data_IF_539640760020
#
_entry.id   IF_539640760020
#
_cell.length_a   1.000
_cell.length_b   1.000
_cell.length_c   1.000
_cell.angle_alpha   90.00
_cell.angle_beta   90.00
_cell.angle_gamma   90.00
#
_symmetry.space_group_name_H-M   'P 1'
#
loop_
_entity.id
_entity.type
_entity.pdbx_description
1 polymer ?
#
# COMPACT_ATOMS: atom_id res chain seq x y z
N UNK A 1 -1.25 4.20 21.05
CA UNK A 1 -1.59 5.54 20.07
C UNK A 1 -2.00 3.83 18.50
N UNK A 2 -3.20 3.94 18.14
CA UNK A 2 -3.45 2.61 16.96
C UNK A 2 -2.67 3.09 15.55
N UNK A 3 -2.10 2.09 15.40
CA UNK A 3 -1.58 2.02 13.86
C UNK A 3 -2.93 2.39 12.50
N UNK A 4 -2.17 3.07 11.76
CA UNK A 4 -3.01 3.19 10.21
C UNK A 4 -1.68 3.00 9.16
N UNK A 5 -2.16 2.69 8.54
CA UNK A 5 -1.93 2.13 7.28
C UNK A 5 -2.12 2.76 5.87
N UNK A 6 -1.71 3.66 5.80
CA UNK A 6 -2.44 4.51 3.99
C UNK A 6 -1.37 3.80 3.04
N UNK A 7 -2.20 2.95 2.19
CA UNK A 7 -1.98 2.33 0.85
C UNK A 7 -2.16 3.51 -0.44
N UNK A 8 -1.28 3.60 -1.24
CA UNK A 8 -1.31 4.73 -2.44
C UNK A 8 -0.13 4.43 -3.14
N UNK A 9 -0.93 4.36 -4.70
CA UNK A 9 0.66 4.38 -5.19
C UNK A 9 0.33 4.66 -7.43
N UNK A 10 1.03 4.69 -7.68
CA UNK A 10 0.89 4.48 -9.32
C UNK A 10 1.36 6.14 -9.91
N UNK A 11 -0.12 7.13 -9.26
CA UNK A 11 -0.05 8.49 -10.08
C UNK A 11 0.38 9.51 -8.73
N UNK A 12 0.17 10.69 -8.85
CA UNK A 12 0.31 11.64 -8.23
C UNK A 12 -0.88 11.99 -7.41
N UNK A 13 -2.13 11.67 -8.54
CA UNK A 13 -3.40 11.73 -8.41
C UNK A 13 -4.36 10.51 -7.21
N UNK A 14 -3.29 9.67 -6.99
CA UNK A 14 -3.52 8.84 -6.13
C UNK A 14 -2.66 9.26 -4.29
N UNK A 15 -1.58 9.49 -4.45
CA UNK A 15 -0.30 9.53 -3.80
C UNK A 15 -0.84 11.00 -3.23
N UNK A 16 -0.85 12.29 -4.05
CA UNK A 16 -1.22 13.71 -2.99
C UNK A 16 -1.96 13.74 -2.06
N UNK A 17 -3.40 12.78 -2.47
CA UNK A 17 -4.45 13.05 -1.31
C UNK A 17 -3.88 12.38 -0.09
N UNK A 18 -2.97 11.11 -0.44
CA UNK A 18 -2.48 10.19 1.03
C UNK A 18 -1.66 11.15 1.71
N UNK A 19 -0.89 11.94 1.49
CA UNK A 19 0.18 12.82 1.96
C UNK A 19 -1.03 13.77 3.09
N UNK A 20 -2.36 14.05 2.40
CA UNK A 20 -2.94 14.91 2.99
C UNK A 20 -3.18 14.49 4.13
N UNK A 21 -4.06 13.27 4.19
CA UNK A 21 -4.24 12.47 4.76
C UNK A 21 -3.29 11.95 6.53
N UNK A 22 -2.38 11.51 5.49
CA UNK A 22 -0.86 11.59 6.29
C UNK A 22 -0.96 12.54 7.46
N UNK A 23 -0.67 13.92 7.03
CA UNK A 23 -0.81 15.28 7.73
C UNK A 23 -1.82 15.57 8.73
N UNK A 24 -3.05 15.25 8.08
CA UNK A 24 -4.29 15.13 9.25
C UNK A 24 -4.34 14.31 10.40
N UNK A 25 -3.68 12.91 10.50
CA UNK A 25 -3.63 11.73 11.25
C UNK A 25 -2.37 11.68 12.45
N UNK A 26 -0.96 12.40 11.48
CA UNK A 26 0.19 12.10 12.40
C UNK A 26 0.11 12.11 13.50
N UNK A 27 -0.89 13.35 14.53
CA UNK A 27 -0.27 13.31 15.68
C UNK A 27 -1.13 13.02 16.87
N UNK A 28 -2.33 12.53 15.91
CA UNK A 28 -2.76 11.41 16.94
C UNK A 28 -2.68 9.85 16.65
N UNK A 29 -2.12 9.90 15.66
CA UNK A 29 -1.96 8.13 15.28
C UNK A 29 -0.84 7.78 15.03
N UNK A 30 -0.01 6.78 15.05
CA UNK A 30 1.53 6.20 14.04
C UNK A 30 0.81 5.57 12.49
N UNK A 31 1.20 6.81 11.95
CA UNK A 31 0.97 6.72 10.04
C UNK A 31 2.10 6.37 9.90
N UNK A 32 1.74 5.14 8.71
CA UNK A 32 3.41 4.74 7.58
C UNK A 32 2.52 4.32 6.20
N UNK A 33 2.76 4.94 5.79
CA UNK A 33 2.30 4.99 4.04
C UNK A 33 3.06 4.07 3.30
N UNK A 34 2.53 3.16 2.66
CA UNK A 34 3.15 1.88 1.67
C UNK A 34 2.33 2.53 0.19
N UNK A 35 3.49 2.43 -0.41
CA UNK A 35 3.61 2.69 -1.95
C UNK A 35 4.42 1.97 -3.01
N UNK A 36 4.18 1.89 -4.46
CA UNK A 36 5.11 1.72 -4.93
C UNK A 36 6.43 2.26 -5.45
N UNK A 37 7.25 1.63 -6.42
CA UNK A 37 8.25 3.10 -7.01
C UNK A 37 8.13 3.76 -7.78
N UNK A 38 6.82 4.00 -8.37
CA UNK A 38 6.36 4.95 -9.34
C UNK A 38 5.31 6.35 -8.28
N UNK A 39 4.77 5.69 -6.74
CA UNK A 39 4.61 6.33 -6.20
C UNK A 39 5.15 7.07 -5.08
N UNK A 40 6.63 6.43 -5.16
CA UNK A 40 7.18 7.10 -3.89
C UNK A 40 8.01 8.50 -4.87
N UNK A 41 7.86 8.96 -5.86
CA UNK A 41 8.67 10.09 -6.64
C UNK A 41 7.77 11.15 -6.25
N UNK A 42 6.61 10.89 -5.74
CA UNK A 42 5.64 12.21 -5.11
C UNK A 42 6.09 12.22 -3.44
N UNK A 43 6.78 11.61 -3.12
CA UNK A 43 7.03 11.47 -1.52
C UNK A 43 8.28 11.78 -0.92
N UNK A 44 8.38 12.94 -0.47
CA UNK A 44 9.67 13.10 0.34
C UNK A 44 9.84 12.46 1.43
N UNK A 45 10.92 12.14 1.53
CA UNK A 45 11.36 10.86 2.23
C UNK A 45 11.72 11.81 3.66
N UNK A 46 11.60 12.98 3.80
CA UNK A 46 12.42 13.81 5.05
C UNK A 46 11.37 13.80 5.76
N UNK A 47 10.03 13.88 5.38
CA UNK A 47 8.83 14.17 6.41
C UNK A 47 7.55 13.04 6.27
N UNK A 48 8.09 11.94 5.52
CA UNK A 48 6.81 10.69 5.34
C UNK A 48 7.51 9.65 5.83
N UNK A 49 7.23 9.00 6.75
CA UNK A 49 7.05 7.59 6.70
C UNK A 49 6.85 6.47 5.66
N UNK A 50 7.57 5.95 4.98
CA UNK A 50 6.85 4.99 4.09
C UNK A 50 7.60 3.57 3.57
N UNK A 51 7.07 2.84 3.28
CA UNK A 51 7.39 1.63 2.36
C UNK A 51 6.99 1.44 1.34
N UNK A 52 8.38 0.46 0.51
CA UNK A 52 7.76 0.25 -1.00
C UNK A 52 7.19 -1.11 -1.09
N UNK A 53 6.17 -1.45 -1.95
CA UNK A 53 5.65 -2.48 -2.07
C UNK A 53 5.64 -2.89 -3.94
N UNK A 54 6.20 -3.81 -3.95
CA UNK A 54 6.00 -4.56 -5.63
C UNK A 54 5.46 -5.58 -5.92
N UNK A 55 4.00 -4.63 -6.85
CA UNK A 55 2.75 -5.60 -7.08
C UNK A 55 3.01 -5.38 -8.92
N UNK A 56 2.82 -6.71 -9.07
CA UNK A 56 2.88 -6.81 -10.97
C UNK A 56 1.60 -6.43 -11.44
N UNK A 57 1.82 -5.79 -12.31
CA UNK A 57 0.47 -5.34 -12.93
C UNK A 57 0.26 -6.53 -13.97
N UNK A 58 -1.00 -6.81 -13.70
CA UNK A 58 -1.47 -8.21 -14.34
C UNK A 58 -1.79 -7.88 -15.97
N UNK A 59 -2.52 -7.05 -16.36
CA UNK A 59 -2.78 -6.64 -17.82
C UNK A 59 -1.52 -6.19 -18.43
N UNK A 60 -0.69 -6.27 -18.21
CA UNK A 60 0.79 -5.54 -18.84
C UNK A 60 0.75 -6.22 -20.05
N UNK A 61 0.68 -7.65 -19.95
CA UNK A 61 1.15 -8.56 -20.97
C UNK A 61 0.37 -9.71 -20.44
N UNK A 62 -0.72 -10.13 -21.79
CA UNK A 62 -1.60 -11.77 -21.28
C UNK A 62 -0.49 -12.61 -21.37
N UNK A 63 0.34 -12.66 -22.29
CA UNK A 63 1.62 -14.12 -22.60
C UNK A 63 1.92 -14.28 -21.25
N UNK A 64 2.13 -13.27 -20.40
CA UNK A 64 2.78 -13.18 -18.81
C UNK A 64 1.52 -13.48 -17.76
N UNK A 65 0.45 -13.73 -18.26
CA UNK A 65 -0.55 -13.55 -17.35
C UNK A 65 -0.81 -14.38 -16.19
N UNK A 66 -0.47 -15.46 -16.78
CA UNK A 66 0.09 -17.13 -15.47
C UNK A 66 1.32 -16.59 -14.64
N UNK A 67 2.10 -15.79 -14.78
CA UNK A 67 3.38 -15.89 -14.48
C UNK A 67 2.67 -14.82 -12.91
N UNK A 68 2.05 -13.45 -13.53
CA UNK A 68 1.56 -12.30 -13.16
C UNK A 68 0.90 -12.62 -12.11
N UNK A 69 0.28 -13.44 -12.16
CA UNK A 69 -1.17 -13.69 -11.41
C UNK A 69 -0.34 -14.97 -10.36
N UNK A 70 0.79 -15.66 -10.24
CA UNK A 70 2.00 -15.93 -9.13
C UNK A 70 2.16 -15.40 -8.47
N UNK A 71 2.96 -14.19 -8.83
CA UNK A 71 3.39 -12.76 -8.24
C UNK A 71 2.71 -12.22 -7.54
N UNK A 72 0.92 -12.11 -7.95
CA UNK A 72 0.02 -11.52 -7.44
C UNK A 72 -0.27 -11.59 -5.92
N UNK A 73 -0.49 -13.67 -6.24
CA UNK A 73 -0.56 -14.04 -5.39
C UNK A 73 0.09 -14.36 -3.84
N UNK A 74 1.98 -13.95 -4.33
CA UNK A 74 2.65 -13.59 -3.55
C UNK A 74 2.86 -12.59 -2.79
N UNK A 75 2.01 -11.62 -3.34
CA UNK A 75 2.29 -10.30 -3.10
C UNK A 75 1.06 -10.08 -2.11
N UNK A 76 -0.06 -11.16 -2.00
CA UNK A 76 -0.67 -11.22 -1.30
C UNK A 76 -0.78 -11.61 0.24
N UNK A 77 0.31 -12.72 -0.09
CA UNK A 77 0.85 -13.37 1.42
C UNK A 77 1.66 -12.45 1.50
N UNK A 78 2.57 -12.25 1.22
CA UNK A 78 3.58 -10.92 1.65
C UNK A 78 2.72 -9.80 2.57
N UNK A 79 2.03 -9.22 1.80
CA UNK A 79 0.81 -8.15 2.46
C UNK A 79 0.31 -8.40 3.82
N UNK A 80 0.07 -9.87 3.75
CA UNK A 80 -0.94 -10.64 5.31
C UNK A 80 0.34 -10.57 5.84
N UNK A 81 1.63 -11.05 5.85
CA UNK A 81 2.62 -11.25 6.87
C UNK A 81 2.66 -9.83 7.44
N UNK A 82 2.94 -8.79 6.67
CA UNK A 82 3.48 -7.60 6.60
C UNK A 82 2.73 -6.78 7.50
N UNK A 83 0.58 -6.79 7.34
CA UNK A 83 0.27 -6.18 8.28
C UNK A 83 -0.09 -6.86 9.68
N UNK A 84 0.05 -8.79 9.76
CA UNK A 84 0.01 -8.88 11.02
C UNK A 84 0.79 -8.91 11.60
N UNK A 85 2.31 -8.74 11.14
CA UNK A 85 2.97 -8.42 12.41
C UNK A 85 3.40 -7.33 12.75
N UNK A 86 3.06 -6.04 11.54
CA UNK A 86 3.31 -5.05 11.88
C UNK A 86 2.11 -4.35 13.06
N UNK A 87 1.55 -5.16 13.28
CA UNK A 87 -0.17 -5.00 13.79
C UNK A 87 -0.80 -3.37 13.27
N UNK A 88 -1.31 -3.29 12.36
CA UNK A 88 -2.29 -2.25 12.23
C UNK A 88 -3.60 -2.31 12.41
N UNK A 89 -4.05 -1.12 12.97
CA UNK A 89 -5.45 -1.24 13.27
C UNK A 89 -6.48 -0.75 12.26
N UNK A 90 -5.95 -0.20 11.27
CA UNK A 90 -6.90 0.82 10.35
C UNK A 90 -5.84 0.66 8.97
N UNK A 91 -6.69 0.60 7.94
CA UNK A 91 -5.79 0.38 6.38
C UNK A 91 -6.90 1.30 5.66
N UNK A 92 -6.34 2.64 4.89
CA UNK A 92 -6.83 3.76 4.34
C UNK A 92 -6.23 3.33 2.78
N UNK A 93 -6.99 2.83 1.91
CA UNK A 93 -6.18 3.48 0.73
C UNK A 93 -6.66 4.32 -0.41
N UNK A 94 -5.84 5.25 -1.10
CA UNK A 94 -6.40 6.07 -1.71
C UNK A 94 -6.85 5.37 -3.19
N UNK A 95 -6.50 4.12 -3.34
CA UNK A 95 -6.21 4.14 -4.89
C UNK A 95 -4.81 3.26 -5.56
N UNK A 96 -5.00 3.10 -6.26
CA UNK A 96 -3.69 2.09 -7.62
C UNK A 96 -3.93 0.44 -7.20
N UNK A 97 -3.20 0.45 -8.31
CA UNK A 97 -3.51 -0.97 -8.68
C UNK A 97 -2.74 -1.84 -7.54
N UNK A 98 -1.45 -0.65 -7.14
CA UNK A 98 -0.44 -1.78 -6.57
C UNK A 98 -1.57 -2.17 -5.01
N UNK A 99 -2.47 -0.90 -3.94
CA UNK A 99 -3.14 -1.26 -3.53
C UNK A 99 -4.21 -2.78 -2.92
N UNK A 100 -4.14 -3.77 -4.24
CA UNK A 100 -4.97 -4.48 -4.01
C UNK A 100 -4.91 -5.47 -3.13
N UNK A 101 -3.51 -6.41 -3.04
CA UNK A 101 -3.10 -7.44 -2.20
C UNK A 101 -3.26 -6.93 -0.90
N UNK A 102 -2.88 -5.51 -0.35
CA UNK A 102 -3.03 -5.06 0.85
C UNK A 102 -4.58 -4.90 1.32
N UNK A 103 -5.19 -4.60 0.46
CA UNK A 103 -6.90 -4.22 0.42
C UNK A 103 -7.54 -5.85 0.87
N UNK A 104 -7.03 -6.69 0.12
CA UNK A 104 -7.27 -8.65 0.37
C UNK A 104 -7.02 -8.86 1.28
N UNK A 105 -5.46 -8.75 1.84
CA UNK A 105 -4.85 -9.04 3.08
C UNK A 105 -5.61 -8.17 4.64
N UNK A 106 -6.01 -7.21 4.68
CA UNK A 106 -6.69 -6.63 5.05
C UNK A 106 -8.18 -6.82 5.71
N UNK A 107 -8.45 -7.21 4.48
CA UNK A 107 -10.02 -7.73 4.47
C UNK A 107 -9.77 -9.25 5.21
N UNK A 108 -9.02 -9.95 4.80
CA UNK A 108 -8.57 -11.68 5.87
C UNK A 108 -8.47 -11.46 7.17
N UNK A 109 -7.45 -10.70 7.70
CA UNK A 109 -7.41 -10.01 9.23
C UNK A 109 -8.08 -9.22 9.80
N UNK A 110 -9.37 -9.01 8.82
CA UNK A 110 -10.18 -7.86 9.69
C UNK A 110 -9.85 -6.72 10.07
N UNK A 111 -9.23 -5.83 9.43
CA UNK A 111 -8.41 -4.67 9.53
C UNK A 111 -9.63 -3.81 8.58
#
# INVERSE_FOLDING_TARGET
MKKILIVTGGSGGHVIPSLGIYDALKDDFNVQISTDLRGSKFINNDNYHYSLIDVPNLFSNLLLLPYNLIKFCISIIKSYKYLKFNNFNILISTGGYMSLPLCLASNLLNI
#
